data_IF_366474598299
#
_entry.id   IF_366474598299
#
_cell.length_a   1.000
_cell.length_b   1.000
_cell.length_c   1.000
_cell.angle_alpha   90.00
_cell.angle_beta   90.00
_cell.angle_gamma   90.00
#
_symmetry.space_group_name_H-M   'P 1'
#
loop_
_entity.id
_entity.type
_entity.pdbx_description
1 polymer ?
#
# COMPACT_ATOMS: atom_id res chain seq x y z
N UNK A 1 32.91 -24.66 -4.23
CA UNK A 1 34.81 -24.52 -3.59
C UNK A 1 35.22 -25.77 -3.71
N UNK A 2 35.00 -26.61 -3.25
CA UNK A 2 35.40 -28.35 -3.29
C UNK A 2 35.90 -29.10 -4.19
N UNK A 3 35.18 -28.88 -5.22
CA UNK A 3 35.65 -29.44 -6.64
C UNK A 3 36.57 -28.84 -7.51
N UNK A 4 37.20 -27.44 -7.44
CA UNK A 4 37.78 -26.60 -7.99
C UNK A 4 39.54 -27.15 -7.49
N UNK A 5 39.42 -26.89 -5.97
CA UNK A 5 40.74 -27.16 -5.40
C UNK A 5 40.86 -28.57 -5.35
N UNK A 6 39.77 -29.16 -5.61
CA UNK A 6 40.25 -31.17 -5.28
C UNK A 6 40.45 -31.50 -7.03
N UNK A 7 40.03 -30.40 -8.22
CA UNK A 7 40.72 -30.69 -9.38
C UNK A 7 41.91 -30.26 -9.66
N UNK A 8 42.13 -29.08 -9.33
CA UNK A 8 43.73 -28.59 -9.05
C UNK A 8 44.42 -29.72 -8.22
N UNK A 9 44.68 -30.22 -7.19
CA UNK A 9 45.59 -31.19 -6.57
C UNK A 9 45.46 -32.33 -7.41
N UNK A 10 44.04 -33.02 -8.18
CA UNK A 10 44.41 -33.93 -9.29
C UNK A 10 45.50 -33.50 -10.36
N UNK A 11 45.18 -32.25 -10.73
CA UNK A 11 46.16 -32.04 -12.28
C UNK A 11 47.56 -31.93 -11.50
N UNK A 12 47.61 -31.23 -10.43
CA UNK A 12 49.12 -31.09 -9.35
C UNK A 12 49.87 -32.36 -9.85
N UNK A 13 49.27 -33.03 -8.56
CA UNK A 13 50.00 -34.29 -8.54
C UNK A 13 50.19 -35.18 -9.71
N UNK A 14 49.53 -35.03 -11.31
CA UNK A 14 49.61 -35.63 -13.01
C UNK A 14 50.65 -35.00 -12.77
N UNK A 15 51.17 -33.51 -12.71
CA UNK A 15 52.49 -32.89 -13.36
C UNK A 15 53.82 -33.14 -12.61
N UNK A 16 53.01 -33.33 -11.12
CA UNK A 16 54.50 -34.08 -10.24
C UNK A 16 54.69 -35.31 -10.34
N UNK A 17 54.07 -36.56 -11.39
CA UNK A 17 54.21 -37.63 -11.44
C UNK A 17 53.45 -38.66 -9.85
N UNK A 18 52.52 -37.87 -9.44
CA UNK A 18 52.15 -38.83 -8.03
C UNK A 18 50.69 -39.50 -8.25
N UNK A 19 50.60 -39.06 -9.85
CA UNK A 19 48.77 -40.22 -9.96
C UNK A 19 49.20 -39.96 -12.17
N UNK A 20 48.72 -41.02 -12.24
CA UNK A 20 48.27 -41.47 -13.54
C UNK A 20 46.94 -41.09 -14.17
N UNK A 21 45.95 -40.67 -13.83
CA UNK A 21 44.63 -40.49 -14.24
C UNK A 21 45.00 -39.72 -15.54
N UNK A 22 43.94 -39.92 -16.53
CA UNK A 22 44.14 -39.76 -17.71
C UNK A 22 43.01 -38.45 -17.52
N UNK A 23 43.14 -36.95 -18.53
CA UNK A 23 41.89 -36.28 -18.62
C UNK A 23 40.92 -36.73 -18.20
N UNK A 24 40.36 -37.84 -18.87
CA UNK A 24 39.10 -38.46 -18.89
C UNK A 24 38.73 -38.61 -17.60
N UNK A 25 39.23 -39.02 -16.88
CA UNK A 25 39.12 -39.49 -15.40
C UNK A 25 39.21 -38.47 -14.20
N UNK A 26 40.02 -37.34 -14.80
CA UNK A 26 40.08 -36.85 -13.71
C UNK A 26 38.34 -35.59 -14.11
N UNK A 27 38.37 -35.51 -15.22
CA UNK A 27 36.66 -34.98 -15.80
C UNK A 27 35.44 -35.87 -14.72
N UNK A 28 35.39 -37.00 -14.71
CA UNK A 28 34.44 -37.79 -14.16
C UNK A 28 34.16 -37.77 -12.60
N UNK A 29 35.96 -37.45 -12.12
CA UNK A 29 36.18 -37.65 -10.42
C UNK A 29 35.76 -36.09 -10.28
N UNK A 30 35.72 -34.99 -11.10
CA UNK A 30 35.61 -33.51 -10.80
C UNK A 30 34.50 -33.18 -11.15
N UNK A 31 33.93 -33.39 -12.14
CA UNK A 31 32.75 -33.00 -13.05
C UNK A 31 33.44 -31.69 -13.85
N UNK A 32 34.63 -31.38 -13.48
CA UNK A 32 35.22 -30.49 -14.58
C UNK A 32 34.95 -30.55 -16.16
N UNK A 33 34.56 -29.62 -17.18
CA UNK A 33 34.83 -30.28 -18.73
C UNK A 33 36.72 -30.12 -18.90
N UNK A 34 37.05 -31.00 -19.45
CA UNK A 34 38.32 -30.91 -20.36
C UNK A 34 39.19 -29.95 -20.32
N UNK A 35 38.48 -28.40 -21.37
CA UNK A 35 38.60 -27.66 -21.27
C UNK A 35 39.19 -26.50 -19.92
N UNK A 36 38.41 -26.83 -18.91
CA UNK A 36 38.83 -25.94 -17.69
C UNK A 36 40.01 -26.69 -17.29
N UNK A 37 39.95 -27.80 -17.15
CA UNK A 37 41.21 -28.53 -16.45
C UNK A 37 42.35 -28.19 -17.48
N UNK A 38 41.99 -28.42 -18.56
CA UNK A 38 43.59 -27.57 -19.30
C UNK A 38 44.01 -26.08 -18.92
N UNK A 39 42.76 -25.13 -18.91
CA UNK A 39 43.10 -23.68 -18.45
C UNK A 39 43.81 -23.93 -16.94
N UNK A 40 43.35 -24.45 -16.03
CA UNK A 40 44.08 -24.72 -14.82
C UNK A 40 45.57 -25.21 -14.75
N UNK A 41 45.44 -25.90 -15.96
CA UNK A 41 47.41 -26.64 -15.82
C UNK A 41 47.73 -25.53 -16.73
N UNK A 42 47.78 -24.67 -17.38
CA UNK A 42 48.03 -23.50 -18.02
C UNK A 42 48.42 -22.62 -17.05
N UNK A 43 46.95 -21.72 -16.13
CA UNK A 43 47.43 -21.76 -15.26
C UNK A 43 48.55 -21.21 -14.07
N UNK A 44 48.40 -23.18 -13.08
CA UNK A 44 49.04 -23.89 -12.50
C UNK A 44 50.96 -23.81 -13.43
N UNK A 45 51.38 -23.53 -14.38
CA UNK A 45 52.53 -23.40 -14.89
C UNK A 45 52.78 -21.76 -14.88
N UNK A 46 51.88 -20.84 -14.37
CA UNK A 46 52.34 -19.60 -14.01
C UNK A 46 52.07 -18.84 -13.14
N UNK A 47 51.13 -19.60 -11.76
CA UNK A 47 51.03 -18.79 -10.73
C UNK A 47 50.31 -20.46 -9.99
N UNK A 48 51.18 -20.05 -8.27
CA UNK A 48 50.69 -20.31 -7.29
C UNK A 48 48.79 -21.41 -7.01
N UNK A 49 49.05 -22.04 -6.18
CA UNK A 49 47.50 -22.94 -5.96
C UNK A 49 46.72 -22.11 -5.72
N UNK A 50 47.08 -21.10 -4.52
CA UNK A 50 46.57 -19.95 -3.85
C UNK A 50 45.86 -18.67 -4.41
N UNK A 51 46.34 -18.74 -5.46
CA UNK A 51 46.18 -17.32 -6.45
C UNK A 51 45.53 -17.78 -6.93
N UNK A 52 45.29 -18.69 -7.79
CA UNK A 52 44.09 -19.73 -8.58
C UNK A 52 43.17 -20.14 -7.83
N UNK A 53 43.05 -20.15 -6.70
CA UNK A 53 41.82 -20.57 -5.98
C UNK A 53 41.06 -19.43 -5.55
N UNK A 54 41.90 -18.21 -5.78
CA UNK A 54 41.06 -16.48 -5.37
C UNK A 54 40.46 -16.80 -7.01
N UNK A 55 39.09 -16.20 -6.79
CA UNK A 55 38.42 -15.34 -7.97
C UNK A 55 39.05 -14.45 -8.35
N UNK A 56 39.29 -13.84 -9.46
CA UNK A 56 40.15 -13.23 -10.24
C UNK A 56 39.65 -11.41 -9.87
N UNK A 57 38.01 -11.73 -9.24
CA UNK A 57 37.58 -10.75 -9.32
C UNK A 57 37.38 -10.51 -7.99
N UNK A 58 37.55 -11.19 -7.04
CA UNK A 58 37.88 -10.94 -5.71
C UNK A 58 38.88 -9.93 -5.24
N UNK A 59 37.86 -8.62 -3.92
CA UNK A 59 38.53 -7.52 -3.90
C UNK A 59 38.75 -6.77 -4.84
N UNK A 60 37.72 -7.24 -6.14
CA UNK A 60 38.17 -5.94 -7.32
C UNK A 60 36.74 -5.27 -6.84
N UNK A 61 36.50 -3.77 -6.92
CA UNK A 61 35.69 -2.85 -7.00
C UNK A 61 34.63 -2.58 -8.49
N UNK A 62 33.32 -3.17 -8.52
CA UNK A 62 33.09 -3.14 -9.70
C UNK A 62 32.58 -1.86 -10.02
N UNK A 63 32.79 -1.34 -11.36
CA UNK A 63 32.51 0.23 -11.85
C UNK A 63 30.80 0.55 -11.46
N UNK A 64 30.00 -0.80 -11.06
CA UNK A 64 28.84 -0.65 -10.67
C UNK A 64 28.88 -0.57 -8.99
N UNK A 65 29.75 -0.67 -8.17
CA UNK A 65 29.48 -0.64 -6.88
C UNK A 65 29.22 0.30 -6.34
N UNK A 66 28.55 0.52 -4.85
CA UNK A 66 28.27 1.27 -4.43
C UNK A 66 29.70 2.34 -3.35
N UNK A 67 29.11 3.83 -3.76
CA UNK A 67 30.26 4.38 -2.82
C UNK A 67 29.94 4.42 -1.65
N UNK A 68 31.06 4.59 -1.03
CA UNK A 68 31.33 4.75 0.67
C UNK A 68 30.35 5.83 1.40
N UNK A 69 29.83 6.99 0.30
CA UNK A 69 28.79 8.09 0.59
C UNK A 69 27.40 7.69 0.47
N UNK A 70 27.12 7.02 -1.03
CA UNK A 70 26.19 6.37 -1.13
C UNK A 70 25.55 5.55 -0.61
N UNK A 71 26.11 4.77 0.02
CA UNK A 71 25.87 3.27 1.54
C UNK A 71 25.68 4.39 2.86
N UNK A 72 26.18 5.14 3.27
CA UNK A 72 25.92 6.19 4.09
C UNK A 72 24.93 7.13 3.93
N UNK A 73 24.24 7.35 2.82
CA UNK A 73 23.31 8.55 2.68
C UNK A 73 21.95 7.42 3.01
N UNK A 74 22.11 6.22 2.15
CA UNK A 74 21.07 5.14 2.32
C UNK A 74 20.54 5.07 3.68
N UNK A 75 21.87 4.23 4.92
CA UNK A 75 21.84 4.14 5.91
C UNK A 75 21.31 5.28 6.71
N UNK A 76 21.84 6.52 6.79
CA UNK A 76 21.05 7.88 7.34
C UNK A 76 19.93 8.12 7.02
N UNK A 77 19.08 7.66 5.74
CA UNK A 77 17.80 7.83 5.46
C UNK A 77 17.10 6.89 5.89
N UNK A 78 17.41 5.76 5.78
CA UNK A 78 16.54 4.69 6.57
C UNK A 78 16.51 4.78 8.06
N UNK A 79 17.89 5.18 8.68
CA UNK A 79 17.58 5.51 10.24
C UNK A 79 16.67 6.64 10.67
N UNK A 80 16.15 7.74 9.59
CA UNK A 80 15.13 8.59 10.04
C UNK A 80 13.59 8.09 9.85
N UNK A 81 13.69 7.09 8.45
CA UNK A 81 12.28 6.80 8.48
C UNK A 81 12.57 4.88 8.45
N UNK A 82 12.29 4.42 9.84
CA UNK A 82 12.90 2.80 10.60
C UNK A 82 12.10 2.15 9.47
N UNK A 83 10.92 2.13 9.88
CA UNK A 83 9.38 1.71 9.04
C UNK A 83 10.18 1.69 7.06
N UNK A 84 10.33 2.49 6.51
CA UNK A 84 9.91 2.59 4.99
C UNK A 84 10.65 1.40 4.42
N UNK A 85 9.42 0.66 3.49
CA UNK A 85 9.54 -0.07 2.30
C UNK A 85 10.59 -0.04 1.86
N UNK A 86 11.42 -0.72 0.67
CA UNK A 86 12.19 -1.16 -0.27
C UNK A 86 11.23 -0.27 -1.05
N UNK A 87 10.56 -0.31 -1.68
CA UNK A 87 9.55 0.15 -2.76
C UNK A 87 9.32 1.69 -2.40
N UNK A 88 8.94 1.91 -1.30
CA UNK A 88 8.65 3.22 -0.93
C UNK A 88 10.12 4.07 -1.20
N UNK A 89 10.93 3.40 -0.50
CA UNK A 89 12.83 4.32 -0.58
C UNK A 89 12.65 4.37 -2.28
N UNK A 90 12.35 3.31 -2.78
CA UNK A 90 13.06 3.36 -4.04
C UNK A 90 11.98 4.65 -4.96
N UNK A 91 10.88 4.96 -4.75
CA UNK A 91 10.08 5.67 -4.99
C UNK A 91 10.30 7.26 -4.40
N UNK A 92 11.06 7.37 -3.52
CA UNK A 92 11.64 8.58 -2.69
C UNK A 92 13.03 8.89 -3.37
N UNK A 93 13.70 7.92 -3.34
CA UNK A 93 14.96 7.87 -3.57
C UNK A 93 15.72 8.12 -5.22
N UNK A 94 14.45 8.21 -6.18
CA UNK A 94 14.91 7.74 -7.53
C UNK A 94 13.27 9.09 -7.96
N UNK A 95 13.00 9.59 -7.17
CA UNK A 95 12.19 10.96 -7.89
C UNK A 95 10.81 10.74 -8.67
N UNK A 96 10.64 9.35 -8.54
CA UNK A 96 9.45 8.90 -9.28
C UNK A 96 8.65 9.84 -8.11
N UNK A 97 8.94 10.66 -7.54
CA UNK A 97 8.13 11.99 -6.32
C UNK A 97 8.21 12.84 -7.36
N UNK A 98 7.53 13.21 -7.81
CA UNK A 98 7.42 14.45 -8.91
C UNK A 98 6.90 15.12 -7.82
N UNK A 99 6.75 14.84 -6.72
CA UNK A 99 6.29 16.02 -5.28
C UNK A 99 7.32 16.22 -4.21
N UNK A 100 8.68 15.59 -4.32
CA UNK A 100 9.68 16.20 -3.78
C UNK A 100 10.86 16.74 -4.33
N UNK A 101 10.69 17.89 -5.13
CA UNK A 101 11.81 18.74 -5.89
C UNK A 101 13.33 18.49 -5.10
N UNK A 102 12.83 18.56 -3.84
CA UNK A 102 14.55 18.69 -2.88
C UNK A 102 15.00 16.97 -2.64
N UNK A 103 14.57 16.59 -2.57
CA UNK A 103 14.70 14.95 -3.07
C UNK A 103 15.68 14.91 -4.13
N UNK A 104 15.14 14.92 -5.26
CA UNK A 104 15.77 15.09 -6.67
C UNK A 104 16.96 15.71 -6.88
N UNK A 105 16.67 17.03 -5.99
CA UNK A 105 18.06 17.72 -5.67
C UNK A 105 19.46 17.13 -5.24
N UNK A 106 19.23 16.25 -4.06
CA UNK A 106 19.92 16.12 -3.37
C UNK A 106 20.97 14.92 -3.84
N UNK A 107 19.57 13.96 -4.64
CA UNK A 107 20.49 12.75 -5.26
C UNK A 107 21.13 13.12 -6.50
N UNK A 108 20.67 14.69 -7.27
CA UNK A 108 21.65 14.87 -8.56
C UNK A 108 22.64 15.61 -7.69
N UNK A 109 22.73 16.85 -6.73
CA UNK A 109 24.02 17.10 -6.36
C UNK A 109 25.02 16.36 -5.34
N UNK A 110 24.25 14.92 -4.82
CA UNK A 110 25.75 13.80 -4.52
C UNK A 110 26.08 13.04 -5.31
N UNK A 111 25.49 13.04 -6.89
CA UNK A 111 25.89 12.37 -7.78
C UNK A 111 25.60 10.57 -7.38
N UNK A 112 24.44 10.17 -6.94
CA UNK A 112 23.67 9.18 -6.24
C UNK A 112 22.86 8.38 -7.18
N UNK A 113 23.88 7.14 -7.56
CA UNK A 113 23.20 6.20 -8.66
C UNK A 113 21.52 5.92 -8.50
N UNK A 114 21.11 6.02 -9.55
CA UNK A 114 19.76 4.98 -9.46
C UNK A 114 20.23 3.37 -9.29
N UNK A 115 19.39 2.94 -8.55
CA UNK A 115 19.66 1.49 -8.56
C UNK A 115 18.44 0.59 -8.42
N UNK A 116 18.82 -0.86 -8.88
CA UNK A 116 17.68 -1.60 -8.94
C UNK A 116 16.96 -1.98 -7.73
N UNK A 117 15.70 -2.31 -7.75
CA UNK A 117 15.33 -2.96 -6.62
C UNK A 117 16.17 -4.05 -5.85
N UNK A 118 16.19 -4.92 -6.93
CA UNK A 118 17.17 -6.32 -6.23
C UNK A 118 18.59 -5.63 -5.42
N UNK A 119 19.49 -4.72 -5.45
CA UNK A 119 19.99 -4.06 -4.98
C UNK A 119 19.94 -3.29 -3.70
N UNK A 120 18.76 -2.68 -3.62
CA UNK A 120 18.24 -2.27 -2.27
C UNK A 120 17.57 -3.22 -1.31
N UNK A 121 17.25 -4.53 -1.72
CA UNK A 121 16.80 -5.97 -1.24
C UNK A 121 18.30 -6.56 -0.62
N UNK A 122 19.27 -6.78 -1.39
CA UNK A 122 20.45 -7.35 -1.30
C UNK A 122 21.24 -6.69 0.01
N UNK A 123 21.05 -5.11 -0.22
CA UNK A 123 21.79 -4.48 1.31
C UNK A 123 20.62 -4.17 2.21
N UNK A 124 19.46 -4.00 2.36
CA UNK A 124 18.56 -4.28 3.50
C UNK A 124 18.53 -5.62 4.06
N UNK A 125 19.11 -6.92 3.04
CA UNK A 125 19.31 -8.47 4.09
C UNK A 125 20.96 -8.50 4.66
N UNK A 126 22.06 -7.58 4.15
CA UNK A 126 23.14 -7.35 4.62
C UNK A 126 23.32 -6.39 5.92
N UNK A 127 22.55 -5.64 5.60
CA UNK A 127 21.64 -4.62 7.32
C UNK A 127 20.81 -5.07 7.89
N UNK A 128 20.58 -6.36 7.86
CA UNK A 128 19.45 -6.72 8.53
C UNK A 128 18.81 -5.81 9.16
N UNK A 129 17.73 -4.87 7.98
CA UNK A 129 16.75 -4.40 8.21
C UNK A 129 15.53 -4.87 7.74
N UNK A 130 15.57 -6.14 6.63
CA UNK A 130 14.54 -6.56 6.89
C UNK A 130 14.47 -7.52 7.68
N UNK A 131 13.13 -8.32 8.63
CA UNK A 131 12.61 -9.47 9.01
C UNK A 131 12.33 -10.39 8.01
N UNK A 132 13.77 -11.87 8.79
CA UNK A 132 13.37 -12.98 7.80
C UNK A 132 11.61 -13.38 7.69
N UNK A 133 11.48 -13.88 5.95
CA UNK A 133 9.90 -13.86 5.85
C UNK A 133 9.94 -15.27 7.11
N UNK A 134 8.86 -15.23 7.58
CA UNK A 134 7.89 -16.67 8.06
C UNK A 134 7.50 -17.29 7.34
N UNK A 135 7.93 -18.29 6.84
CA UNK A 135 7.60 -19.38 5.69
C UNK A 135 6.41 -19.86 6.49
N UNK A 136 5.02 -19.27 6.03
CA UNK A 136 3.96 -19.95 6.83
C UNK A 136 3.69 -21.60 6.36
N UNK A 137 3.79 -22.42 7.19
CA UNK A 137 3.60 -23.70 6.47
C UNK A 137 2.48 -23.91 6.20
N UNK A 138 2.33 -24.18 4.72
CA UNK A 138 0.86 -24.17 4.17
C UNK A 138 0.51 -25.61 4.35
N UNK A 139 0.13 -25.95 5.53
CA UNK A 139 -0.64 -27.52 6.09
C UNK A 139 -2.35 -26.34 5.93
N UNK A 140 -2.48 -25.82 5.39
CA UNK A 140 -4.30 -25.28 5.56
C UNK A 140 -4.91 -25.75 4.18
N UNK A 141 -5.89 -26.86 4.25
CA UNK A 141 -6.77 -26.59 3.05
C UNK A 141 -7.23 -24.80 2.54
N UNK A 142 -6.69 -24.30 1.83
CA UNK A 142 -6.96 -23.64 1.41
C UNK A 142 -8.74 -23.88 0.28
N UNK A 143 -9.80 -23.25 0.84
CA UNK A 143 -10.91 -23.35 0.17
C UNK A 143 -10.94 -22.23 -0.91
N UNK A 144 -10.85 -22.86 -1.99
CA UNK A 144 -10.12 -22.12 -3.72
C UNK A 144 -11.60 -20.82 -3.31
N UNK A 145 -11.63 -20.06 -3.67
CA UNK A 145 -12.75 -18.79 -3.99
C UNK A 145 -12.51 -18.75 -5.26
N UNK A 146 -13.28 -18.75 -6.19
CA UNK A 146 -13.67 -17.80 -7.20
C UNK A 146 -13.42 -16.45 -7.52
N UNK A 147 -12.28 -16.22 -8.11
CA UNK A 147 -12.20 -14.72 -8.22
C UNK A 147 -12.68 -14.34 -8.32
N UNK A 148 -13.85 -12.72 -7.67
CA UNK A 148 -14.54 -11.80 -8.52
C UNK A 148 -14.04 -10.79 -9.21
N UNK A 149 -14.46 -11.08 -10.62
CA UNK A 149 -14.43 -9.66 -11.57
C UNK A 149 -14.78 -8.82 -11.07
N UNK A 150 -13.54 -7.60 -11.33
CA UNK A 150 -13.96 -5.88 -11.15
C UNK A 150 -15.28 -5.58 -11.94
N UNK A 151 -15.53 -4.29 -11.22
CA UNK A 151 -16.72 -3.94 -12.24
C UNK A 151 -16.31 -3.30 -13.28
N UNK A 152 -16.92 -3.52 -14.91
CA UNK A 152 -16.86 -3.09 -15.99
C UNK A 152 -16.41 -1.52 -16.03
N UNK A 153 -17.56 -0.63 -15.33
CA UNK A 153 -17.14 0.73 -15.59
C UNK A 153 -17.03 0.92 -13.90
N UNK A 154 -16.38 2.66 -14.25
CA UNK A 154 -15.92 3.25 -13.15
C UNK A 154 -17.40 3.48 -12.46
N UNK A 155 -17.44 3.71 -11.35
CA UNK A 155 -18.37 4.04 -10.20
C UNK A 155 -19.47 3.10 -10.30
N UNK A 156 -19.21 2.17 -10.75
CA UNK A 156 -20.45 1.12 -10.44
C UNK A 156 -20.36 0.71 -9.28
N UNK A 157 -19.38 -0.05 -8.95
CA UNK A 157 -19.33 -0.36 -7.27
C UNK A 157 -18.17 0.72 -6.71
N UNK A 158 -18.41 1.23 -5.28
CA UNK A 158 -17.56 1.89 -4.83
C UNK A 158 -17.39 0.99 -3.69
N UNK A 159 -16.46 0.54 -3.13
CA UNK A 159 -16.08 0.03 -1.84
C UNK A 159 -15.93 1.33 -1.08
N UNK A 160 -16.19 1.09 0.65
CA UNK A 160 -15.95 1.61 1.52
C UNK A 160 -15.49 1.04 2.92
N UNK A 161 -14.77 1.50 3.79
CA UNK A 161 -13.74 0.83 4.75
C UNK A 161 -12.88 1.92 5.58
N UNK A 162 -13.56 1.34 6.66
CA UNK A 162 -13.34 2.22 8.35
C UNK A 162 -11.42 1.29 8.34
N UNK A 163 -10.45 2.14 8.87
CA UNK A 163 -9.05 1.78 9.33
C UNK A 163 -8.25 2.22 10.04
N UNK A 164 -8.16 1.92 11.44
CA UNK A 164 -7.39 2.25 12.23
C UNK A 164 -6.07 2.31 12.60
N UNK A 165 -5.39 3.26 12.51
CA UNK A 165 -3.88 3.08 12.86
C UNK A 165 -3.17 3.83 13.95
N UNK A 166 -1.96 4.02 14.05
CA UNK A 166 -1.31 5.41 14.68
C UNK A 166 -0.38 5.61 13.85
N UNK A 167 -1.14 6.72 12.93
CA UNK A 167 -0.37 7.49 11.58
C UNK A 167 0.62 8.54 12.01
N UNK A 168 0.48 9.10 13.53
CA UNK A 168 1.45 9.79 13.61
C UNK A 168 2.50 9.42 14.83
N UNK A 169 2.42 8.01 14.49
CA UNK A 169 3.29 7.30 15.71
C UNK A 169 3.45 7.93 16.84
N UNK A 170 2.61 8.56 17.79
CA UNK A 170 2.30 9.02 18.77
C UNK A 170 1.91 8.36 19.84
N UNK A 171 1.48 6.82 19.67
CA UNK A 171 0.67 5.87 20.13
C UNK A 171 -0.60 6.19 20.57
N UNK A 172 -1.31 7.12 19.41
CA UNK A 172 -2.30 7.57 19.65
C UNK A 172 -3.18 6.95 18.40
N UNK A 173 -3.94 5.95 18.38
CA UNK A 173 -4.60 5.35 16.98
C UNK A 173 -5.87 6.79 16.77
N UNK A 174 -5.87 6.92 15.36
CA UNK A 174 -7.02 7.42 14.51
C UNK A 174 -7.78 6.78 13.42
N UNK A 175 -9.05 6.74 12.40
CA UNK A 175 -9.00 6.48 11.69
C UNK A 175 -9.54 7.15 10.25
N UNK A 176 -8.79 6.45 9.67
CA UNK A 176 -9.02 6.78 7.92
C UNK A 176 -10.15 6.12 7.12
N UNK A 177 -11.20 6.83 7.03
CA UNK A 177 -12.58 6.34 5.97
C UNK A 177 -12.28 6.42 4.95
N UNK A 178 -12.57 5.55 3.70
CA UNK A 178 -11.28 5.41 2.34
C UNK A 178 -12.82 5.08 1.01
N UNK A 179 -12.87 5.44 0.43
CA UNK A 179 -13.37 5.22 -0.65
C UNK A 179 -12.65 4.71 -1.91
N UNK A 180 -12.79 3.76 -2.53
CA UNK A 180 -12.21 2.76 -3.58
C UNK A 180 -12.83 2.35 -4.72
N UNK A 181 -12.96 2.95 -6.03
CA UNK A 181 -13.35 2.27 -6.80
C UNK A 181 -13.33 0.99 -7.10
N UNK A 182 -14.21 0.00 -7.71
CA UNK A 182 -14.03 -1.21 -8.34
C UNK A 182 -13.82 -1.50 -9.27
N UNK A 183 -13.44 -0.80 -10.56
CA UNK A 183 -13.50 -1.03 -11.73
C UNK A 183 -11.83 -0.29 -11.91
N UNK A 184 -11.49 0.62 -11.62
CA UNK A 184 -10.89 1.24 -11.68
C UNK A 184 -9.07 0.77 -10.56
N UNK A 185 -9.59 0.33 -9.26
CA UNK A 185 -8.76 0.34 -8.09
C UNK A 185 -8.43 1.65 -7.89
N UNK A 186 -9.09 2.94 -7.85
CA UNK A 186 -8.68 4.14 -7.63
C UNK A 186 -9.14 4.06 -6.20
N UNK A 187 -8.01 5.12 -5.47
CA UNK A 187 -9.07 5.68 -4.32
C UNK A 187 -9.22 6.72 -4.28
N UNK A 188 -10.15 7.08 -4.44
CA UNK A 188 -11.19 8.47 -4.86
C UNK A 188 -11.14 9.37 -3.80
N UNK A 189 -11.34 8.80 -2.55
CA UNK A 189 -10.80 9.89 -0.94
C UNK A 189 -10.95 9.68 -0.36
N UNK A 190 -10.87 9.82 0.80
CA UNK A 190 -10.46 9.58 2.50
C UNK A 190 -10.48 10.78 3.39
N UNK A 191 -10.86 10.14 4.92
CA UNK A 191 -11.06 11.30 5.54
C UNK A 191 -10.58 10.41 7.10
N UNK A 192 -9.81 11.24 8.01
CA UNK A 192 -9.47 11.04 9.01
C UNK A 192 -10.02 11.36 9.80
N UNK A 193 -10.67 10.84 11.16
CA UNK A 193 -11.05 10.58 12.57
C UNK A 193 -10.78 10.46 13.76
N UNK A 194 -10.47 10.71 14.82
CA UNK A 194 -9.73 10.09 16.02
C UNK A 194 -10.93 9.02 15.91
N UNK A 195 -11.30 8.29 15.68
CA UNK A 195 -11.98 7.02 15.89
C UNK A 195 -13.23 7.27 14.54
N UNK A 196 -13.13 5.92 14.19
CA UNK A 196 -14.22 5.53 13.35
C UNK A 196 -15.43 5.52 13.81
N UNK A 197 -16.04 6.22 13.15
CA UNK A 197 -17.56 7.52 12.80
C UNK A 197 -18.28 7.96 12.06
N UNK A 198 -19.71 8.01 12.21
CA UNK A 198 -20.50 8.64 10.78
C UNK A 198 -20.27 9.48 10.18
N UNK A 199 -19.18 10.31 10.93
CA UNK A 199 -19.02 11.95 10.20
C UNK A 199 -17.67 11.85 9.69
N UNK A 200 -17.08 10.40 9.61
CA UNK A 200 -15.87 10.38 8.87
C UNK A 200 -16.58 9.72 7.13
N UNK A 201 -17.70 9.07 7.46
CA UNK A 201 -18.41 8.44 6.32
C UNK A 201 -18.87 9.16 5.56
N UNK A 202 -20.08 10.54 6.19
CA UNK A 202 -20.56 11.85 5.96
C UNK A 202 -19.25 12.52 4.55
N UNK A 203 -18.33 12.63 5.23
CA UNK A 203 -17.53 14.06 4.25
C UNK A 203 -16.78 12.57 3.20
N UNK A 204 -16.89 11.36 3.36
CA UNK A 204 -16.42 10.97 2.08
C UNK A 204 -17.37 10.50 1.61
N UNK A 205 -18.56 10.64 1.96
CA UNK A 205 -19.47 10.36 0.61
C UNK A 205 -19.88 12.29 0.26
N UNK A 206 -19.78 12.83 1.00
CA UNK A 206 -19.78 14.47 0.53
C UNK A 206 -18.16 14.63 -0.71
N UNK A 207 -17.28 14.61 -0.59
CA UNK A 207 -16.39 14.84 -1.21
C UNK A 207 -16.66 13.95 -2.54
N UNK A 208 -17.12 12.75 -2.29
CA UNK A 208 -17.33 11.66 -3.57
C UNK A 208 -18.91 12.32 -4.53
N UNK A 209 -19.64 12.56 -3.85
CA UNK A 209 -20.47 13.28 -4.85
C UNK A 209 -20.50 14.32 -5.07
N UNK A 210 -19.56 15.50 -4.77
CA UNK A 210 -19.39 16.99 -5.04
C UNK A 210 -18.41 16.92 -6.22
N UNK A 211 -17.14 15.93 -6.03
CA UNK A 211 -16.03 16.30 -7.06
C UNK A 211 -16.19 15.00 -8.72
N UNK A 212 -16.74 13.94 -8.31
CA UNK A 212 -17.09 12.69 -8.81
C UNK A 212 -18.72 12.91 -9.39
N UNK A 213 -19.49 12.87 -8.43
CA UNK A 213 -21.09 12.64 -8.76
C UNK A 213 -21.08 11.45 -8.06
N UNK A 214 -22.39 11.29 -7.95
CA UNK A 214 -23.28 10.23 -7.34
C UNK A 214 -23.10 8.58 -7.62
N UNK A 215 -22.30 7.87 -7.29
CA UNK A 215 -22.23 6.20 -7.65
C UNK A 215 -23.37 5.85 -7.74
N UNK A 216 -23.31 4.76 -8.12
CA UNK A 216 -24.31 3.67 -8.53
C UNK A 216 -24.47 2.68 -7.11
N UNK A 217 -23.47 1.93 -6.89
CA UNK A 217 -23.41 1.30 -5.65
C UNK A 217 -22.51 1.64 -4.68
N UNK A 218 -22.60 1.22 -3.68
CA UNK A 218 -22.01 1.66 -2.24
C UNK A 218 -21.57 -0.21 -2.02
N UNK A 219 -20.53 -0.47 -1.44
CA UNK A 219 -19.86 -1.73 -0.76
C UNK A 219 -18.85 -1.80 0.35
N UNK A 220 -19.72 -2.02 1.42
CA UNK A 220 -19.14 -2.05 3.01
C UNK A 220 -19.37 -3.34 3.65
N UNK A 221 -18.66 -3.65 4.68
CA UNK A 221 -19.14 -4.85 5.54
C UNK A 221 -20.28 -4.64 6.14
N UNK A 222 -20.79 -5.91 6.16
CA UNK A 222 -22.36 -6.03 6.93
C UNK A 222 -23.03 -5.22 7.87
N UNK A 223 -21.90 -4.76 8.54
CA UNK A 223 -22.39 -4.01 9.81
C UNK A 223 -22.21 -2.41 9.78
N UNK A 224 -23.30 -1.99 10.63
CA UNK A 224 -23.81 -1.12 11.53
C UNK A 224 -23.71 0.75 11.08
N UNK A 225 -23.00 0.86 9.82
CA UNK A 225 -22.67 1.79 8.95
C UNK A 225 -23.94 2.05 8.11
N UNK A 226 -24.32 1.46 7.43
CA UNK A 226 -25.60 1.45 6.29
C UNK A 226 -26.70 0.51 7.20
N UNK A 227 -26.71 -0.52 7.48
CA UNK A 227 -27.81 -1.53 8.24
C UNK A 227 -27.49 -1.50 9.93
N UNK A 228 -28.50 -1.33 10.28
CA UNK A 228 -28.70 -1.76 12.05
C UNK A 228 -29.06 -3.06 12.14
N UNK A 229 -28.03 -3.58 12.71
CA UNK A 229 -27.72 -4.85 12.63
C UNK A 229 -28.91 -6.09 13.71
N UNK A 230 -29.74 -4.81 14.37
CA UNK A 230 -30.81 -5.57 15.53
C UNK A 230 -32.26 -5.36 14.90
N UNK A 231 -32.47 -4.63 13.96
CA UNK A 231 -33.66 -4.26 13.53
C UNK A 231 -33.76 -4.55 11.63
N UNK A 232 -32.71 -4.54 11.38
CA UNK A 232 -32.57 -4.47 9.70
C UNK A 232 -32.84 -3.11 9.17
N UNK A 233 -33.03 -2.43 9.99
CA UNK A 233 -33.52 -0.96 9.04
C UNK A 233 -32.25 -0.54 8.76
N UNK A 234 -32.52 0.67 8.08
CA UNK A 234 -31.18 1.54 7.36
C UNK A 234 -30.53 2.54 8.98
N UNK A 235 -29.30 2.70 8.73
CA UNK A 235 -28.60 3.55 9.55
C UNK A 235 -29.19 5.24 9.24
N UNK A 236 -28.51 6.03 9.84
CA UNK A 236 -28.31 7.74 9.10
C UNK A 236 -27.67 7.91 7.73
N UNK A 237 -26.52 6.88 7.97
CA UNK A 237 -25.60 7.29 6.82
C UNK A 237 -26.84 6.16 5.38
N UNK A 238 -26.99 4.68 5.76
CA UNK A 238 -27.97 4.49 4.92
C UNK A 238 -29.11 4.81 4.21
N UNK A 239 -29.88 6.09 5.18
CA UNK A 239 -30.64 6.71 4.73
C UNK A 239 -30.36 8.10 3.90
N UNK A 240 -28.49 8.44 4.01
CA UNK A 240 -28.19 9.20 2.87
C UNK A 240 -27.91 9.08 1.72
N UNK A 241 -27.40 7.39 1.91
CA UNK A 241 -27.33 7.03 1.01
C UNK A 241 -28.71 6.79 -0.64
N UNK A 242 -29.80 6.36 0.59
CA UNK A 242 -31.16 5.80 -0.22
C UNK A 242 -31.63 7.22 -1.15
N UNK A 243 -31.54 8.53 -0.33
CA UNK A 243 -31.65 9.84 -1.00
C UNK A 243 -30.83 10.08 -1.69
N UNK A 244 -29.85 9.81 -2.10
CA UNK A 244 -28.91 10.21 -2.79
C UNK A 244 -29.02 9.29 -4.09
N UNK A 245 -30.12 8.11 -4.52
CA UNK A 245 -30.25 6.63 -5.33
C UNK A 245 -29.21 5.82 -5.02
N UNK A 246 -28.09 5.63 -4.11
CA UNK A 246 -27.28 4.96 -3.89
C UNK A 246 -27.48 3.58 -3.34
N UNK A 247 -27.22 2.25 -4.63
CA UNK A 247 -27.88 1.43 -3.80
C UNK A 247 -26.57 0.68 -2.94
N UNK A 248 -27.17 -0.07 -1.87
CA UNK A 248 -26.20 -0.41 -0.70
C UNK A 248 -25.88 -2.17 -0.97
N UNK A 249 -24.54 -2.39 -1.38
CA UNK A 249 -24.18 -4.13 -1.22
C UNK A 249 -23.37 -4.22 0.17
N UNK A 250 -24.28 -5.35 0.90
CA UNK A 250 -23.24 -5.86 2.03
C UNK A 250 -22.64 -6.67 1.53
N UNK A 251 -20.96 -6.72 1.79
CA UNK A 251 -19.91 -7.49 1.64
C UNK A 251 -20.27 -9.14 2.32
N UNK A 252 -20.43 -10.14 1.91
CA UNK A 252 -20.91 -11.26 2.25
C UNK A 252 -19.56 -11.77 2.48
N UNK A 253 -18.07 -11.51 2.00
CA UNK A 253 -16.90 -12.37 2.13
C UNK A 253 -15.77 -11.56 2.05
N UNK A 254 -14.81 -11.27 2.66
CA UNK A 254 -13.35 -10.58 2.79
C UNK A 254 -13.07 -10.74 1.37
N UNK A 255 -13.18 -11.45 0.74
CA UNK A 255 -12.78 -10.99 -0.84
C UNK A 255 -13.76 -10.24 -1.74
N UNK A 256 -14.48 -9.91 -0.99
CA UNK A 256 -15.63 -8.76 -1.90
C UNK A 256 -14.89 -6.86 -1.88
N UNK A 257 -14.29 -7.48 -0.55
CA UNK A 257 -13.35 -5.97 0.32
C UNK A 257 -11.99 -6.07 -0.68
N UNK A 258 -11.55 -6.91 -0.81
CA UNK A 258 -10.06 -7.04 -1.43
C UNK A 258 -9.36 -6.21 -1.72
N UNK A 259 -9.67 -5.46 -2.40
CA UNK A 259 -8.98 -3.62 -2.99
C UNK A 259 -9.20 -3.05 -2.32
N UNK A 260 -9.97 -2.66 -1.37
CA UNK A 260 -10.05 -1.60 0.01
C UNK A 260 -9.17 -1.94 1.21
N UNK A 261 -8.96 -3.20 1.18
CA UNK A 261 -8.32 -3.83 2.26
C UNK A 261 -7.02 -3.87 1.78
N UNK A 262 -6.58 -4.47 0.60
CA UNK A 262 -5.07 -3.74 -0.05
C UNK A 262 -4.32 -2.33 0.03
N UNK A 263 -5.40 -0.93 -0.22
CA UNK A 263 -5.18 0.56 -0.14
C UNK A 263 -5.09 0.54 1.18
N UNK A 264 -5.51 -0.11 2.25
CA UNK A 264 -5.44 0.08 3.64
C UNK A 264 -4.22 -0.09 4.35
N UNK A 265 -4.07 -1.23 3.61
CA UNK A 265 -2.78 -1.87 4.22
C UNK A 265 -1.33 -0.96 3.18
N UNK A 266 -1.23 -0.77 2.12
CA UNK A 266 -0.55 0.20 1.33
C UNK A 266 -0.26 1.70 2.15
N UNK A 267 -1.46 1.81 2.30
CA UNK A 267 -1.35 3.46 3.35
C UNK A 267 -0.83 3.35 4.28
N UNK A 268 -1.40 3.14 5.39
CA UNK A 268 -0.88 2.15 6.76
C UNK A 268 1.08 2.00 6.44
N UNK A 269 1.52 1.02 5.36
CA UNK A 269 3.07 1.15 5.47
C UNK A 269 3.49 2.35 4.37
N UNK A 270 3.05 3.60 4.01
CA UNK A 270 3.70 4.07 3.30
C UNK A 270 3.12 5.33 3.81
N UNK A 271 1.84 5.74 4.59
CA UNK A 271 1.37 7.31 4.80
C UNK A 271 2.45 7.80 6.42
N UNK A 272 2.68 6.63 6.99
CA UNK A 272 3.71 7.41 8.20
C UNK A 272 4.43 7.60 7.93
N UNK A 273 5.48 7.23 6.90
CA UNK A 273 6.76 7.81 6.49
C UNK A 273 6.28 9.44 5.47
N UNK A 274 5.52 9.48 5.33
CA UNK A 274 5.10 10.74 4.02
C UNK A 274 4.36 11.32 5.24
N UNK A 275 3.79 11.50 6.71
CA UNK A 275 3.37 12.23 7.34
C UNK A 275 4.47 12.83 8.10
N UNK A 276 5.85 12.58 8.12
CA UNK A 276 7.18 12.81 8.57
C UNK A 276 7.87 13.41 7.64
N UNK A 277 7.72 13.09 6.77
CA UNK A 277 8.35 13.82 5.88
C UNK A 277 7.78 15.31 4.92
N UNK A 278 6.47 15.29 5.29
CA UNK A 278 5.48 16.58 4.59
C UNK A 278 5.54 17.59 5.89
N UNK A 279 6.06 17.13 7.59
CA UNK A 279 5.96 17.45 8.66
C UNK A 279 4.11 17.79 9.03
N UNK A 280 3.69 17.03 8.64
CA UNK A 280 2.08 17.10 9.06
C UNK A 280 2.04 16.75 10.33
N UNK A 281 1.51 17.56 11.22
CA UNK A 281 1.32 17.44 12.60
C UNK A 281 0.14 17.31 13.00
N UNK A 282 -1.42 17.46 12.44
CA UNK A 282 -2.68 17.63 13.03
C UNK A 282 -3.58 16.64 11.95
N UNK A 283 -4.78 16.23 12.18
CA UNK A 283 -5.44 15.70 11.30
C UNK A 283 -6.14 16.12 10.30
N UNK A 284 -6.57 17.51 10.54
CA UNK A 284 -7.03 18.27 9.33
C UNK A 284 -6.01 18.52 8.62
N UNK A 285 -4.60 19.36 8.57
CA UNK A 285 -3.76 19.23 8.01
C UNK A 285 -4.15 17.73 6.84
N UNK A 286 -3.81 16.47 7.51
CA UNK A 286 -3.82 15.14 7.19
C UNK A 286 -4.90 15.18 6.14
N UNK A 287 -6.12 15.55 6.77
CA UNK A 287 -7.22 15.48 5.44
C UNK A 287 -6.96 16.37 4.09
N UNK A 288 -6.70 17.80 4.01
CA UNK A 288 -6.23 18.07 3.51
C UNK A 288 -4.86 17.54 2.22
N UNK A 289 -4.18 17.18 2.71
CA UNK A 289 -2.95 16.61 2.20
C UNK A 289 -3.53 15.10 1.31
N UNK A 290 -4.24 14.43 1.97
CA UNK A 290 -4.81 13.26 1.62
C UNK A 290 -5.49 13.43 0.50
N UNK A 291 -6.95 13.95 0.23
CA UNK A 291 -7.31 14.51 -0.71
C UNK A 291 -6.74 15.37 -1.63
N UNK A 292 -6.10 16.35 -1.39
CA UNK A 292 -5.66 17.42 -2.89
C UNK A 292 -4.47 16.40 -3.60
N UNK A 293 -3.69 15.61 -2.38
CA UNK A 293 -2.54 15.13 -2.98
C UNK A 293 -2.21 13.96 -3.10
N UNK A 294 -2.42 13.28 -1.84
CA UNK A 294 -2.22 11.77 -1.78
C UNK A 294 -2.56 10.82 -2.33
N UNK A 295 -4.29 10.87 -2.51
CA UNK A 295 -4.83 10.14 -3.51
C UNK A 295 -3.98 9.79 -4.69
N UNK A 296 -4.30 11.05 -5.25
CA UNK A 296 -3.67 10.71 -6.59
C UNK A 296 -2.20 11.02 -7.11
N UNK A 297 -1.27 10.51 -6.43
CA UNK A 297 0.28 9.97 -6.27
C UNK A 297 -0.14 8.92 -6.06
N UNK A 298 -1.21 8.48 -5.08
CA UNK A 298 -1.09 6.96 -5.23
C UNK A 298 -1.75 6.45 -6.26
N UNK A 299 -2.72 7.07 -6.76
CA UNK A 299 -3.63 6.36 -8.06
C UNK A 299 -2.56 6.42 -9.25
N UNK A 300 -1.69 7.04 -9.69
CA UNK A 300 -0.80 6.99 -10.72
C UNK A 300 -0.06 6.01 -10.71
N UNK A 301 0.21 5.13 -9.68
CA UNK A 301 1.30 4.03 -9.39
C UNK A 301 0.15 2.91 -9.35
N UNK A 302 -1.06 2.54 -8.93
CA UNK A 302 -1.68 1.73 -8.12
C UNK A 302 -2.74 1.72 -9.18
N UNK A 303 -3.67 2.79 -9.76
CA UNK A 303 -4.86 2.11 -10.09
C UNK A 303 -4.60 1.87 -11.96
N UNK A 304 -5.74 1.40 -12.31
CA UNK A 304 -5.16 0.62 -13.89
C UNK A 304 -6.72 1.05 -14.75
N UNK A 305 -6.83 1.16 -16.03
CA UNK A 305 -7.86 1.65 -16.79
C UNK A 305 -8.68 0.24 -16.29
N UNK A 306 -9.92 1.14 -16.51
CA UNK A 306 -11.15 0.05 -16.25
C UNK A 306 -11.60 -0.36 -18.22
N UNK A 307 -12.09 -1.56 -18.11
CA UNK A 307 -13.05 -2.90 -18.64
C UNK A 307 -13.56 -1.72 -19.75
N UNK A 308 -14.51 -0.80 -19.82
CA UNK A 308 -14.93 0.13 -20.23
C UNK A 308 -14.75 1.10 -19.67
N UNK A 309 -14.86 2.26 -20.97
CA UNK A 309 -14.22 3.74 -21.05
C UNK A 309 -15.33 4.84 -20.55
N UNK A 310 -16.37 3.88 -20.44
CA UNK A 310 -17.82 4.50 -19.90
C UNK A 310 -17.56 4.94 -18.05
N UNK A 311 -18.26 6.28 -17.96
CA UNK A 311 -18.28 6.61 -16.27
C UNK A 311 -20.13 6.27 -15.46
N UNK A 312 -20.51 5.50 -14.78
CA UNK A 312 -21.51 5.58 -14.24
C UNK A 312 -22.05 6.33 -13.22
N UNK A 313 -20.82 7.62 -12.89
CA UNK A 313 -21.22 8.70 -12.21
C UNK A 313 -22.46 9.54 -12.41
N UNK A 314 -23.45 9.41 -11.85
CA UNK A 314 -24.82 10.75 -12.26
C UNK A 314 -24.27 12.23 -11.38
N UNK A 315 -24.13 13.23 -12.21
CA UNK A 315 -23.93 14.03 -11.58
C UNK A 315 -24.65 14.79 -10.68
N UNK A 316 -24.73 15.86 -10.02
CA UNK A 316 -25.38 15.98 -8.82
C UNK A 316 -25.78 17.24 -8.96
N UNK A 317 -26.46 17.54 -10.19
CA UNK A 317 -27.41 18.33 -10.51
C UNK A 317 -28.57 19.19 -9.30
N UNK A 318 -28.44 20.46 -8.85
CA UNK A 318 -29.21 20.94 -7.98
C UNK A 318 -29.71 20.41 -6.46
N UNK A 319 -29.23 19.21 -6.34
CA UNK A 319 -29.67 18.43 -5.08
C UNK A 319 -28.65 19.25 -3.94
N UNK A 320 -29.53 19.42 -3.09
CA UNK A 320 -29.61 20.26 -1.57
C UNK A 320 -28.84 19.13 -0.82
N UNK A 321 -27.28 19.11 -0.90
CA UNK A 321 -26.49 17.85 0.24
C UNK A 321 -26.72 18.69 1.52
N UNK A 322 -27.28 19.79 2.06
CA UNK A 322 -27.75 19.79 3.47
C UNK A 322 -28.71 19.10 4.00
N UNK A 323 -29.64 18.62 2.88
CA UNK A 323 -31.07 18.48 3.31
C UNK A 323 -30.87 16.66 3.59
N UNK A 324 -30.16 16.03 2.88
CA UNK A 324 -29.30 14.82 2.86
C UNK A 324 -28.48 14.35 3.92
N UNK A 325 -27.38 14.82 3.93
CA UNK A 325 -26.37 14.81 4.65
C UNK A 325 -26.75 15.25 6.19
N UNK A 326 -27.22 14.87 6.93
CA UNK A 326 -28.07 15.25 7.62
C UNK A 326 -28.48 14.31 9.13
N UNK A 327 -28.50 14.13 10.42
CA UNK A 327 -29.14 13.18 11.20
C UNK A 327 -30.25 13.16 10.68
N UNK A 328 -31.16 12.31 10.90
CA UNK A 328 -32.78 11.95 11.13
C UNK A 328 -32.87 11.56 12.27
N UNK A 329 -33.32 11.99 13.56
CA UNK A 329 -34.08 11.67 14.39
C UNK A 329 -35.65 11.45 14.94
N UNK A 330 -36.03 10.23 15.76
CA UNK A 330 -37.37 10.44 15.31
C UNK A 330 -37.72 10.85 17.14
N UNK A 331 -38.76 12.24 17.32
CA UNK A 331 -39.01 12.44 18.70
C UNK A 331 -40.62 12.68 18.80
N UNK A 332 -40.81 12.20 19.81
CA UNK A 332 -42.07 12.96 20.70
C UNK A 332 -42.34 14.26 20.73
N UNK A 333 -43.18 14.94 20.04
CA UNK A 333 -43.52 16.25 20.73
C UNK A 333 -43.90 16.32 22.12
N UNK A 334 -43.84 16.76 22.69
CA UNK A 334 -44.46 16.97 24.43
C UNK A 334 -45.41 18.22 24.26
N UNK A 335 -45.78 18.37 25.61
CA UNK A 335 -47.09 19.68 25.75
C UNK A 335 -46.13 20.87 25.86
N UNK A 336 -46.78 21.68 24.67
CA UNK A 336 -46.18 23.41 24.17
C UNK A 336 -45.64 23.13 22.93
N UNK A 337 -45.72 22.29 22.25
CA UNK A 337 -44.94 21.94 21.10
C UNK A 337 -43.59 21.40 21.21
N UNK A 338 -43.35 21.01 22.14
CA UNK A 338 -41.68 21.60 22.71
C UNK A 338 -40.95 20.03 22.43
N UNK A 339 -39.71 19.63 21.66
CA UNK A 339 -39.32 18.03 21.20
C UNK A 339 -37.75 18.85 22.42
N UNK A 340 -37.19 17.29 22.97
CA UNK A 340 -36.66 17.20 23.53
C UNK A 340 -35.17 16.50 22.43
N UNK A 341 -33.90 17.19 22.46
CA UNK A 341 -32.84 16.24 21.86
C UNK A 341 -31.65 16.85 21.90
N UNK A 342 -30.58 15.88 22.32
CA UNK A 342 -29.28 16.85 23.20
C UNK A 342 -29.22 17.45 24.27
N UNK A 343 -30.11 16.54 25.02
CA UNK A 343 -30.50 17.70 26.27
C UNK A 343 -30.87 18.86 26.48
N UNK A 344 -31.13 19.37 24.84
CA UNK A 344 -31.77 20.91 24.63
C UNK A 344 -33.42 20.77 24.17
N UNK A 345 -33.92 21.23 24.88
CA UNK A 345 -35.28 21.45 24.18
C UNK A 345 -35.88 22.45 23.24
N UNK A 346 -36.53 22.05 21.78
CA UNK A 346 -36.78 23.30 21.09
C UNK A 346 -38.45 23.08 20.94
N UNK A 347 -38.86 24.46 20.68
CA UNK A 347 -40.03 24.58 20.81
C UNK A 347 -40.30 24.76 19.05
N UNK A 348 -41.09 23.78 18.97
CA UNK A 348 -41.82 24.47 17.42
C UNK A 348 -43.29 25.88 17.65
N UNK A 349 -42.71 26.44 16.49
CA UNK A 349 -43.61 27.75 16.48
C UNK A 349 -44.69 28.27 15.65
N UNK A 350 -44.62 26.52 14.44
CA UNK A 350 -45.53 26.14 13.47
C UNK A 350 -47.11 26.11 13.88
N UNK A 351 -48.20 27.13 13.46
CA UNK A 351 -49.62 27.30 14.15
C UNK A 351 -50.03 26.07 13.30
N UNK A 352 -50.25 25.34 12.77
CA UNK A 352 -50.80 24.32 11.61
C UNK A 352 -50.67 23.17 11.83
N UNK A 353 -49.96 22.73 13.20
CA UNK A 353 -49.60 21.13 13.59
C UNK A 353 -49.29 20.63 12.14
N UNK A 354 -48.85 20.88 11.30
CA UNK A 354 -48.93 19.87 10.20
C UNK A 354 -47.27 19.95 9.93
N UNK A 355 -46.43 20.04 10.85
CA UNK A 355 -44.77 19.29 10.80
C UNK A 355 -44.40 18.24 10.49
N UNK A 356 -43.76 17.97 9.28
CA UNK A 356 -43.72 16.15 9.33
C UNK A 356 -42.30 16.16 9.72
N UNK A 357 -41.62 17.45 9.41
CA UNK A 357 -39.74 17.61 9.42
C UNK A 357 -39.56 19.17 10.29
N UNK A 358 -38.29 18.63 10.81
CA UNK A 358 -37.76 20.11 11.14
C UNK A 358 -36.09 19.49 10.96
N UNK A 359 -35.76 21.10 10.72
CA UNK A 359 -34.09 20.59 10.48
C UNK A 359 -33.30 21.54 11.95
N UNK A 360 -32.88 20.77 12.35
CA UNK A 360 -31.88 21.52 14.14
C UNK A 360 -30.41 21.67 13.43
#
# INVERSE_FOLDING_TARGET
MHNKEYALKLVQDKINGLNNYSYSQVVSLTRFIKIHLIRLLQSLNKKDIDSILVHGLTGKLYNNSPSSKEIEFIKNFKNKYPVISITQFQDIYHEDVVFNPKMAKIVKDNNLKVRSYSFYESLYEKLHWVKPIKHKCFNKEYETHPLREPSPQRSILIMIDGTSHDWFQNGKKSSLHLAVDDATGEALCGWFCPTECLEGYVHILEILVTKYGIPENFCSDKHTILINPKDGELTNFGHMCEDLGINIIAANTPQSKGKVEKWNNTIQNRLINDIKRYNIKSIEELNIFFNDYYCNYLNQKYAYEPKEEDIAFVPLDNIDLSNILCIRDTRIILNGNIISWNNNYYQILDKDNSIKQIYI
#
